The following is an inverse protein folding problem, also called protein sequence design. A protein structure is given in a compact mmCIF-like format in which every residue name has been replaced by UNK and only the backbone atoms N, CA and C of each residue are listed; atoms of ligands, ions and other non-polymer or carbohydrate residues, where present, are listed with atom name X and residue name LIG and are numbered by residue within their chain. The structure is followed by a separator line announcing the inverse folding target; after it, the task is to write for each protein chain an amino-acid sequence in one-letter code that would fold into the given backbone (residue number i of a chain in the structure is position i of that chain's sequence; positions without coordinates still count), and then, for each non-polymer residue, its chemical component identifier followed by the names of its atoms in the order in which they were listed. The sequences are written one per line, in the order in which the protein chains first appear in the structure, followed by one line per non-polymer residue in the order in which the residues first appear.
data_IF_628723161721
#
_entry.id   IF_628723161721
#
_cell.length_a   1.000
_cell.length_b   1.000
_cell.length_c   1.000
_cell.angle_alpha   90.00
_cell.angle_beta   90.00
_cell.angle_gamma   90.00
#
_symmetry.space_group_name_H-M   'P 1'
#
loop_
_entity.id
_entity.type
_entity.pdbx_description
1 polymer ?
#
# COMPACT_ATOMS: atom_id res chain seq x y z
N UNK A 1 5.09 7.49 -1.47
CA UNK A 1 3.94 7.39 -2.06
C UNK A 1 3.31 8.95 -2.10
N UNK A 2 3.52 8.55 -3.74
CA UNK A 2 3.67 10.05 -4.36
C UNK A 2 2.39 10.82 -4.35
N UNK A 3 1.15 10.51 -4.39
CA UNK A 3 -0.37 10.79 -3.80
C UNK A 3 0.27 11.93 -2.16
N UNK A 4 0.68 11.29 -1.46
CA UNK A 4 0.60 12.17 -0.27
C UNK A 4 2.38 13.23 -0.10
N UNK A 5 3.29 12.70 -1.12
CA UNK A 5 4.06 13.35 -1.29
C UNK A 5 3.52 15.11 -2.05
N UNK A 6 2.54 14.86 -3.26
CA UNK A 6 2.24 16.00 -3.87
C UNK A 6 1.43 16.97 -3.06
N UNK A 7 0.42 16.20 -2.27
CA UNK A 7 -0.57 16.84 -1.00
C UNK A 7 0.86 17.69 -0.03
N UNK A 8 1.64 17.19 0.23
CA UNK A 8 2.53 18.02 1.30
C UNK A 8 2.68 19.13 0.62
N UNK A 9 3.43 19.26 -0.80
CA UNK A 9 3.82 20.55 -1.98
C UNK A 9 3.10 21.22 -1.60
N UNK A 10 1.77 21.01 -2.30
CA UNK A 10 0.77 21.48 -2.45
C UNK A 10 0.25 22.42 -1.05
N UNK A 11 -0.26 21.86 0.01
CA UNK A 11 -0.03 22.42 1.27
C UNK A 11 0.68 23.30 1.80
N UNK A 12 2.37 22.81 1.57
CA UNK A 12 3.13 24.29 1.80
C UNK A 12 3.21 25.17 0.91
N UNK A 13 2.90 25.28 -0.37
CA UNK A 13 2.81 26.61 -1.45
C UNK A 13 1.88 27.26 -0.79
N UNK A 14 0.21 26.49 -0.87
CA UNK A 14 -0.73 27.54 -0.80
C UNK A 14 -0.95 28.09 0.89
N UNK A 15 -0.06 27.85 1.82
CA UNK A 15 0.28 28.64 2.77
C UNK A 15 0.86 29.59 2.42
N UNK A 16 2.12 30.16 1.66
CA UNK A 16 2.44 31.43 1.27
C UNK A 16 1.70 32.16 0.29
N UNK A 17 1.39 31.76 -0.96
CA UNK A 17 0.98 31.97 -1.85
C UNK A 17 -0.91 31.92 -2.34
N UNK A 18 -1.73 32.39 -2.48
CA UNK A 18 -3.16 31.25 -3.36
C UNK A 18 -2.61 30.68 -4.95
N UNK A 19 -3.26 29.35 -4.50
CA UNK A 19 -2.90 28.59 -5.76
C UNK A 19 -3.99 27.52 -6.18
N UNK A 20 -4.57 27.84 -7.63
CA UNK A 20 -6.19 26.92 -7.79
C UNK A 20 -6.33 25.85 -8.64
N UNK A 21 -6.44 24.86 -8.00
CA UNK A 21 -6.49 23.13 -8.34
C UNK A 21 -7.72 23.05 -9.36
N UNK A 22 -7.15 22.73 -10.86
CA UNK A 22 -7.65 22.20 -11.71
C UNK A 22 -8.14 20.88 -11.54
N UNK A 23 -6.85 20.21 -11.19
CA UNK A 23 -6.93 18.80 -11.68
C UNK A 23 -6.27 17.72 -10.87
N UNK A 24 -6.07 16.63 -9.96
CA UNK A 24 -5.59 16.04 -9.27
C UNK A 24 -5.73 14.52 -9.97
N UNK A 25 -4.26 13.89 -10.45
CA UNK A 25 -4.60 12.37 -10.98
C UNK A 25 -3.49 11.83 -9.92
N UNK A 26 -3.66 10.94 -9.41
CA UNK A 26 -2.49 9.99 -8.71
C UNK A 26 -2.75 8.52 -8.20
N UNK A 27 -1.51 8.08 -8.68
CA UNK A 27 -1.26 6.40 -8.45
C UNK A 27 -2.26 5.61 -9.12
N UNK A 28 -2.33 4.48 -8.86
CA UNK A 28 -3.13 3.33 -10.07
C UNK A 28 -4.13 2.35 -9.53
N UNK A 29 -3.33 1.09 -9.16
CA UNK A 29 -4.20 -0.25 -8.41
C UNK A 29 -4.54 0.48 -7.21
N UNK A 30 -5.93 -0.05 -6.75
CA UNK A 30 -5.74 -0.23 -4.84
C UNK A 30 -4.52 -0.46 -4.53
N UNK A 31 -4.29 -1.61 -4.68
CA UNK A 31 -3.24 -2.29 -4.23
C UNK A 31 -1.86 -1.98 -3.70
N UNK A 32 -1.58 -1.05 -5.07
CA UNK A 32 0.02 -0.50 -5.13
C UNK A 32 0.22 0.58 -4.64
N UNK A 33 1.34 0.58 -3.97
CA UNK A 33 1.80 2.14 -3.52
C UNK A 33 2.15 2.74 -5.17
N UNK A 34 1.29 4.08 -4.70
CA UNK A 34 1.49 4.90 -6.12
C UNK A 34 2.95 5.95 -6.21
N UNK A 35 3.17 5.44 -7.28
CA UNK A 35 4.34 5.77 -8.11
C UNK A 35 4.43 7.39 -8.83
N UNK A 36 3.31 7.61 -9.16
CA UNK A 36 3.21 8.48 -9.94
C UNK A 36 1.69 9.54 -9.37
N UNK A 37 2.01 10.68 -8.83
CA UNK A 37 1.22 11.72 -9.01
C UNK A 37 1.49 13.00 -9.88
N UNK A 38 0.23 13.39 -10.63
CA UNK A 38 0.17 14.68 -11.07
C UNK A 38 -1.05 15.94 -10.98
N UNK A 39 -0.63 17.35 -10.52
CA UNK A 39 -1.41 18.09 -10.38
C UNK A 39 -1.46 19.63 -11.46
N UNK A 40 -2.78 19.62 -11.91
CA UNK A 40 -3.12 21.26 -12.61
C UNK A 40 -3.31 22.01 -11.66
N UNK A 41 -2.07 23.02 -11.59
CA UNK A 41 -2.90 24.51 -11.12
C UNK A 41 -2.72 26.10 -11.80
N UNK A 42 -3.72 26.83 -11.44
CA UNK A 42 -3.38 28.08 -11.81
C UNK A 42 -2.46 28.52 -10.57
N UNK A 43 -1.58 29.62 -10.84
CA UNK A 43 -0.91 30.72 -10.15
C UNK A 43 -0.85 32.39 -10.98
N UNK A 44 -1.05 32.79 -10.20
CA UNK A 44 -0.97 34.25 -10.52
C UNK A 44 -0.26 34.75 -11.26
N UNK A 45 0.10 35.44 -12.48
CA UNK A 45 1.21 35.71 -12.78
C UNK A 45 2.45 36.71 -12.00
N UNK A 46 1.97 37.09 -11.04
CA UNK A 46 2.36 38.14 -9.87
C UNK A 46 3.25 37.48 -9.18
N UNK A 47 2.46 36.24 -8.91
CA UNK A 47 2.99 34.95 -7.82
C UNK A 47 3.61 33.80 -8.71
N UNK A 48 3.95 33.97 -9.95
CA UNK A 48 4.85 33.15 -10.78
C UNK A 48 6.34 32.59 -10.06
N UNK A 49 7.19 33.75 -10.00
CA UNK A 49 8.44 33.65 -9.30
C UNK A 49 8.48 33.10 -8.45
N UNK A 50 7.20 33.10 -6.94
CA UNK A 50 7.17 33.13 -6.06
C UNK A 50 7.23 31.44 -5.88
N UNK A 51 5.70 31.22 -6.88
CA UNK A 51 5.69 29.44 -6.85
C UNK A 51 7.10 29.02 -7.42
N UNK A 52 7.89 29.12 -8.27
CA UNK A 52 9.01 28.26 -8.60
C UNK A 52 9.77 28.18 -7.67
N UNK A 53 10.22 29.20 -6.82
CA UNK A 53 11.11 29.18 -5.51
C UNK A 53 10.51 28.26 -4.59
N UNK A 54 9.37 28.61 -4.49
CA UNK A 54 8.68 27.53 -3.33
C UNK A 54 8.53 25.77 -3.34
N UNK A 55 8.29 25.91 -4.66
CA UNK A 55 8.49 24.50 -5.54
C UNK A 55 9.83 23.76 -5.62
N UNK A 56 11.17 24.51 -5.74
CA UNK A 56 12.24 24.04 -5.72
C UNK A 56 12.19 23.98 -4.30
N UNK A 57 12.49 24.64 -3.35
CA UNK A 57 12.63 24.44 -2.39
C UNK A 57 12.03 23.63 -1.40
N UNK A 58 10.73 23.05 -1.89
CA UNK A 58 10.13 21.72 -1.64
C UNK A 58 10.72 20.33 -1.98
N UNK A 59 10.80 20.67 -3.26
CA UNK A 59 11.56 19.36 -4.24
C UNK A 59 13.23 18.95 -3.53
N UNK A 60 13.80 20.17 -3.28
CA UNK A 60 15.50 20.03 -2.41
C UNK A 60 15.00 19.00 -1.50
N UNK A 61 14.31 19.67 -0.57
CA UNK A 61 13.67 19.22 0.83
C UNK A 61 13.25 17.80 0.69
N UNK A 62 12.37 17.19 -0.17
CA UNK A 62 12.07 16.16 -0.37
C UNK A 62 12.76 14.91 -0.90
N UNK A 63 13.77 15.51 -2.06
CA UNK A 63 14.93 14.55 -2.55
C UNK A 63 16.30 14.50 -1.38
N UNK A 64 16.61 15.27 -0.42
CA UNK A 64 17.58 14.95 0.42
C UNK A 64 16.71 13.86 1.27
N UNK A 65 15.25 14.33 2.19
CA UNK A 65 15.12 13.32 2.85
C UNK A 65 14.87 11.65 2.93
N UNK A 66 14.50 11.41 0.82
CA UNK A 66 14.47 10.00 0.20
C UNK A 66 15.57 9.86 -0.62
N UNK A 67 16.45 10.41 -0.44
CA UNK A 67 18.37 10.16 -1.19
C UNK A 67 18.69 8.89 -1.00
N UNK A 68 18.18 8.15 0.24
CA UNK A 68 18.81 6.86 0.21
C UNK A 68 17.60 5.59 0.05
N UNK A 69 16.10 6.26 -0.28
CA UNK A 69 15.19 5.08 -0.52
C UNK A 69 14.35 5.39 -1.69
N UNK A 70 14.78 6.39 -2.26
CA UNK A 70 13.94 6.88 -3.61
C UNK A 70 15.13 7.48 -4.53
N UNK A 71 16.16 7.03 -5.21
CA UNK A 71 17.36 7.87 -5.71
C UNK A 71 16.47 7.82 -7.27
N UNK A 72 15.48 7.33 -7.83
CA UNK A 72 14.71 7.41 -9.26
C UNK A 72 13.40 8.78 -8.72
N UNK A 73 13.49 9.10 -7.56
CA UNK A 73 12.24 10.12 -7.66
C UNK A 73 12.70 11.22 -8.60
N UNK A 74 11.63 11.75 -9.16
CA UNK A 74 11.60 13.27 -10.28
C UNK A 74 10.12 13.96 -10.06
N UNK A 75 10.58 14.99 -9.56
CA UNK A 75 9.42 16.30 -9.48
C UNK A 75 9.69 17.16 -10.42
N UNK A 76 8.92 17.45 -11.42
CA UNK A 76 8.92 18.56 -12.14
C UNK A 76 7.59 19.65 -12.63
N UNK A 77 8.01 20.52 -13.10
CA UNK A 77 6.81 21.13 -13.51
C UNK A 77 6.67 21.97 -15.02
N UNK A 78 5.61 22.24 -15.92
CA UNK A 78 5.75 22.40 -16.95
C UNK A 78 4.37 23.71 -17.02
N UNK A 79 4.40 24.24 -17.21
CA UNK A 79 3.51 25.56 -18.24
C UNK A 79 2.39 24.89 -19.04
N UNK A 80 1.21 24.96 -18.98
CA UNK A 80 0.06 24.31 -19.85
C UNK A 80 -1.02 25.55 -20.06
N UNK A 81 -1.25 26.14 -21.70
CA UNK A 81 -2.12 26.62 -21.48
C UNK A 81 -3.39 26.25 -22.10
N UNK A 82 -4.06 26.34 -20.96
CA UNK A 82 -5.59 25.32 -20.77
C UNK A 82 -6.36 26.12 -20.11
N UNK A 83 -7.96 26.80 -20.75
CA UNK A 83 -8.57 27.31 -19.79
C UNK A 83 -9.33 26.26 -19.06
N UNK A 84 -9.71 26.15 -17.41
CA UNK A 84 -10.48 24.99 -17.08
C UNK A 84 -10.74 25.55 -15.59
N UNK A 85 -12.25 24.86 -15.68
CA UNK A 85 -13.05 25.06 -14.30
C UNK A 85 -11.74 25.00 -13.46
N UNK A 86 -11.79 26.00 -11.91
CA UNK A 86 -11.31 25.35 -11.31
C UNK A 86 -11.61 25.02 -9.95
N UNK A 87 -11.37 24.23 -9.14
CA UNK A 87 -11.78 24.08 -7.85
C UNK A 87 -11.98 25.21 -6.63
N UNK A 88 -13.00 25.47 -5.82
CA UNK A 88 -13.32 26.42 -4.99
C UNK A 88 -11.89 26.19 -3.87
N UNK A 89 -11.55 27.46 -3.09
CA UNK A 89 -10.38 27.41 -2.29
C UNK A 89 -10.51 26.61 -1.47
N UNK A 90 -12.07 27.09 -0.96
CA UNK A 90 -12.27 26.37 0.92
C UNK A 90 -12.79 24.60 0.34
N UNK A 91 -12.85 23.88 -0.47
CA UNK A 91 -12.62 22.54 -0.84
C UNK A 91 -11.38 22.04 -1.12
N UNK A 92 -10.43 22.79 -2.16
CA UNK A 92 -9.31 22.84 -2.15
C UNK A 92 -8.38 22.63 -0.46
N UNK A 93 -8.48 23.58 0.04
CA UNK A 93 -7.90 23.80 1.77
C UNK A 93 -8.38 22.54 2.29
N UNK A 94 -10.28 21.87 2.58
CA UNK A 94 -10.93 20.65 2.89
C UNK A 94 -9.75 19.31 2.40
N UNK A 95 -10.05 18.92 1.45
CA UNK A 95 -8.83 18.13 0.90
C UNK A 95 -7.70 17.95 0.94
N UNK A 96 -7.36 19.15 0.63
CA UNK A 96 -5.42 18.90 0.96
C UNK A 96 -5.34 18.60 2.25
N UNK A 97 -6.01 19.51 3.19
CA UNK A 97 -5.37 18.95 4.64
C UNK A 97 -5.93 17.59 4.75
N UNK A 98 -7.31 16.85 4.74
CA UNK A 98 -7.90 15.77 4.83
C UNK A 98 -6.07 15.04 4.22
N UNK A 99 -5.98 14.69 2.66
CA UNK A 99 -4.71 13.87 2.31
C UNK A 99 -3.74 14.55 2.74
N UNK A 100 -3.16 15.60 3.85
CA UNK A 100 -2.31 15.65 4.53
C UNK A 100 -2.16 14.94 5.83
N UNK A 101 -3.83 14.78 6.48
CA UNK A 101 -3.84 14.27 8.23
C UNK A 101 -4.04 12.66 8.05
N UNK A 102 -4.18 12.16 7.02
CA UNK A 102 -4.56 11.07 7.01
C UNK A 102 -2.99 10.26 6.58
N UNK A 103 -3.14 9.60 7.69
CA UNK A 103 -2.19 8.20 7.95
C UNK A 103 -2.08 7.60 6.88
N UNK A 104 -0.70 7.07 6.24
CA UNK A 104 -0.20 6.20 5.37
C UNK A 104 0.83 5.16 5.34
N UNK A 105 0.93 3.77 5.84
CA UNK A 105 2.18 2.97 6.10
C UNK A 105 1.36 2.38 7.22
N UNK A 106 2.39 2.07 7.72
CA UNK A 106 2.28 1.35 8.47
C UNK A 106 1.50 1.70 9.97
N UNK A 107 0.47 1.52 10.91
CA UNK A 107 -0.14 1.58 11.82
C UNK A 107 0.73 1.15 12.89
N UNK A 108 1.15 -0.12 12.97
CA UNK A 108 1.50 -0.99 14.26
C UNK A 108 2.39 -2.24 13.41
N UNK A 109 3.09 -2.53 13.86
CA UNK A 109 4.32 -3.76 13.76
C UNK A 109 3.52 -4.84 15.10
N UNK A 110 3.25 -6.73 14.53
CA UNK A 110 2.71 -7.56 15.44
C UNK A 110 3.82 -7.58 16.68
N UNK A 111 2.99 -7.92 17.52
CA UNK A 111 3.79 -8.17 19.40
C UNK A 111 4.14 -9.72 19.25
N UNK A 112 3.78 -10.49 18.85
CA UNK A 112 4.11 -11.72 18.05
C UNK A 112 5.23 -11.99 17.45
N UNK A 113 5.01 -11.02 16.71
CA UNK A 113 6.55 -11.51 15.25
C UNK A 113 7.51 -10.60 15.03
N UNK A 114 8.79 -10.76 15.38
CA UNK A 114 9.43 -9.67 15.42
C UNK A 114 9.73 -9.15 13.82
N UNK A 115 9.35 -7.76 13.25
CA UNK A 115 10.18 -7.10 12.28
C UNK A 115 8.22 -7.58 11.20
N UNK A 116 7.38 -8.25 11.71
CA UNK A 116 6.05 -7.90 10.46
C UNK A 116 5.50 -6.91 10.98
N UNK A 117 4.41 -6.20 9.99
CA UNK A 117 3.86 -5.69 10.07
C UNK A 117 2.70 -6.10 10.00
N UNK A 118 1.59 -5.08 11.28
CA UNK A 118 0.47 -6.43 12.10
C UNK A 118 -0.51 -5.23 10.98
N UNK A 119 -0.49 -3.72 11.35
CA UNK A 119 -1.91 -3.21 10.53
C UNK A 119 -0.91 -2.09 9.50
N UNK A 120 -1.51 -2.23 8.45
CA UNK A 120 -1.09 -0.82 8.14
C UNK A 120 -2.48 -0.58 6.90
N UNK A 121 -1.86 0.78 5.93
CA UNK A 121 -2.89 1.42 5.23
C UNK A 121 -2.54 2.03 4.19
N UNK A 122 -2.50 2.15 2.96
CA UNK A 122 -2.29 2.62 1.81
C UNK A 122 -3.48 3.67 1.08
N UNK A 123 -2.72 4.78 1.25
CA UNK A 123 -3.71 5.72 -0.15
C UNK A 123 -3.35 5.89 -1.33
N UNK A 124 -4.13 4.78 -2.25
CA UNK A 124 -3.64 3.85 -3.34
C UNK A 124 -4.35 4.71 -4.90
N UNK A 125 -4.90 5.38 -4.71
CA UNK A 125 -5.85 6.65 -5.39
C UNK A 125 -6.36 7.79 -5.21
N UNK A 126 -5.91 8.80 -6.03
CA UNK A 126 -6.61 10.33 -6.10
C UNK A 126 -7.09 10.94 -7.08
N UNK A 127 -8.18 11.13 -7.27
CA UNK A 127 -8.57 11.91 -8.43
C UNK A 127 -9.60 12.92 -8.33
N UNK A 128 -9.61 14.07 -8.72
CA UNK A 128 -9.67 15.41 -7.88
C UNK A 128 -9.72 15.82 -9.68
N UNK A 129 -11.17 15.72 -10.49
CA UNK A 129 -11.91 16.21 -11.69
C UNK A 129 -13.09 16.42 -11.91
N UNK A 130 -13.51 17.03 -12.80
CA UNK A 130 -14.90 17.37 -13.08
C UNK A 130 -15.64 17.44 -11.92
N UNK A 131 -15.82 18.07 -11.10
CA UNK A 131 -16.68 18.55 -10.00
C UNK A 131 -16.66 17.66 -8.93
N UNK A 132 -16.03 16.02 -8.67
CA UNK A 132 -15.64 15.58 -8.02
C UNK A 132 -14.15 15.05 -7.68
N UNK A 133 -14.33 14.59 -5.88
CA UNK A 133 -13.36 13.61 -5.51
C UNK A 133 -13.52 12.86 -5.40
N UNK A 134 -12.64 11.85 -5.54
CA UNK A 134 -12.73 10.24 -5.41
C UNK A 134 -11.13 9.52 -5.11
N UNK A 135 -11.13 8.97 -3.97
CA UNK A 135 -9.72 8.21 -3.47
C UNK A 135 -10.62 6.70 -3.02
N UNK A 136 -9.17 5.99 -3.41
CA UNK A 136 -8.95 4.96 -2.61
C UNK A 136 -7.97 4.40 -2.10
N UNK A 137 -7.98 3.63 -0.76
CA UNK A 137 -7.48 3.11 0.07
C UNK A 137 -7.19 1.38 0.84
N UNK A 138 -6.27 0.78 0.57
CA UNK A 138 -6.56 0.02 1.03
C UNK A 138 -5.67 -0.66 2.37
N UNK A 139 -6.69 -0.75 3.66
CA UNK A 139 -6.20 -1.47 4.79
C UNK A 139 -5.58 -3.02 4.96
N UNK A 140 -4.76 -3.43 5.55
CA UNK A 140 -4.21 -4.76 5.88
C UNK A 140 -4.22 -5.20 7.31
N UNK A 141 -4.68 -5.97 7.59
CA UNK A 141 -4.33 -7.06 9.05
C UNK A 141 -4.36 -8.19 9.13
N UNK A 142 -3.15 -8.79 9.60
CA UNK A 142 -3.22 -10.25 10.29
C UNK A 142 -4.48 -10.03 11.10
N UNK A 143 -4.57 -8.99 12.08
CA UNK A 143 -5.85 -8.54 13.25
C UNK A 143 -7.04 -8.45 12.67
N UNK A 144 -8.01 -9.08 12.88
CA UNK A 144 -9.43 -8.35 12.13
C UNK A 144 -9.78 -7.34 13.03
N UNK A 145 -9.61 -6.94 14.75
CA UNK A 145 -10.28 -5.81 15.13
C UNK A 145 -8.91 -4.62 14.97
N UNK A 146 -7.89 -4.80 14.89
CA UNK A 146 -7.11 -3.82 14.18
C UNK A 146 -7.38 -3.26 12.62
N UNK A 147 -7.83 -4.57 12.09
CA UNK A 147 -8.40 -3.80 10.67
C UNK A 147 -9.53 -3.05 10.60
N UNK A 148 -10.62 -4.05 11.78
CA UNK A 148 -11.73 -2.77 11.88
C UNK A 148 -11.69 -0.90 12.34
N UNK A 149 -10.25 -1.72 13.27
CA UNK A 149 -10.52 -0.21 14.18
C UNK A 149 -9.54 0.98 12.97
N UNK A 150 -8.64 0.50 11.92
CA UNK A 150 -7.97 1.50 11.16
C UNK A 150 -8.76 1.74 10.34
N UNK A 151 -9.82 1.14 9.69
CA UNK A 151 -11.13 1.11 8.72
C UNK A 151 -11.62 2.34 8.94
N UNK A 152 -12.58 2.08 10.07
CA UNK A 152 -13.02 3.32 11.44
C UNK A 152 -12.50 4.37 11.41
N UNK A 153 -10.80 4.69 11.38
CA UNK A 153 -9.98 5.65 11.56
C UNK A 153 -10.28 6.15 10.56
N UNK A 154 -9.91 5.75 9.13
CA UNK A 154 -9.70 6.45 7.62
C UNK A 154 -11.40 6.46 7.44
N UNK A 155 -12.32 6.06 7.75
CA UNK A 155 -13.85 6.67 7.32
C UNK A 155 -14.36 8.06 8.58
N UNK A 156 -13.42 7.88 9.31
CA UNK A 156 -13.95 9.17 9.99
C UNK A 156 -13.06 10.35 9.96
N UNK A 157 -12.03 10.13 9.13
CA UNK A 157 -11.23 11.33 8.00
C UNK A 157 -11.61 11.72 7.09
N UNK A 158 -12.34 10.80 6.39
CA UNK A 158 -13.18 11.39 5.25
C UNK A 158 -14.24 11.92 5.14
N UNK A 159 -14.83 11.27 6.61
CA UNK A 159 -16.54 12.16 6.84
C UNK A 159 -16.24 13.41 7.44
N UNK A 160 -15.73 13.47 8.47
CA UNK A 160 -14.90 14.73 8.68
C UNK A 160 -15.03 15.96 7.94
N UNK A 161 -14.24 15.16 6.99
CA UNK A 161 -14.40 16.14 5.48
C UNK A 161 -15.65 16.13 4.47
N UNK A 162 -17.06 15.70 4.79
CA UNK A 162 -18.21 15.63 4.33
C UNK A 162 -17.70 14.19 3.14
N UNK A 163 -17.45 13.91 3.00
CA UNK A 163 -17.07 12.71 1.71
C UNK A 163 -17.81 11.83 2.83
N UNK A 164 -18.88 11.32 0.98
CA UNK A 164 -19.35 9.78 1.74
C UNK A 164 -18.30 8.72 1.26
N UNK A 165 -18.09 7.70 2.80
CA UNK A 165 -17.43 6.40 2.69
C UNK A 165 -18.01 5.25 2.50
N UNK A 166 -17.16 4.29 1.18
CA UNK A 166 -18.10 2.62 0.94
C UNK A 166 -16.95 2.19 1.15
N UNK A 167 -17.14 1.21 2.40
CA UNK A 167 -16.02 -0.05 2.38
C UNK A 167 -16.69 -1.61 2.11
N UNK A 168 -16.14 -2.29 1.18
CA UNK A 168 -16.24 -3.25 0.49
C UNK A 168 -14.68 -3.97 -0.12
N UNK A 169 -15.12 -5.21 0.01
CA UNK A 169 -13.64 -6.41 -0.19
C UNK A 169 -13.14 -6.78 0.89
N UNK A 170 -13.79 -6.86 1.71
CA UNK A 170 -13.37 -7.19 2.68
C UNK A 170 -13.09 -8.87 3.03
N UNK A 171 -12.06 -9.46 3.31
CA UNK A 171 -11.05 -10.74 3.46
C UNK A 171 -10.75 -10.61 4.92
N UNK A 172 -10.96 -11.99 5.49
CA UNK A 172 -10.06 -12.13 6.82
C UNK A 172 -8.49 -12.45 6.47
N UNK A 173 -7.73 -12.33 7.75
CA UNK A 173 -6.16 -12.34 7.90
C UNK A 173 -6.02 -13.58 8.09
N UNK A 174 -5.03 -14.42 7.69
CA UNK A 174 -4.20 -15.57 8.40
C UNK A 174 -3.50 -15.42 9.51
N UNK A 175 -3.95 -15.73 10.38
CA UNK A 175 -3.49 -15.63 11.89
C UNK A 175 -2.38 -16.97 11.36
N UNK A 176 -1.11 -16.73 11.79
CA UNK A 176 0.13 -17.66 12.13
C UNK A 176 -0.45 -18.91 13.15
N UNK A 177 -0.30 -19.62 13.26
CA UNK A 177 -0.22 -20.89 14.07
C UNK A 177 1.04 -21.59 14.19
N UNK A 178 1.94 -21.29 15.28
CA UNK A 178 3.06 -21.90 15.01
C UNK A 178 3.14 -23.58 16.05
N UNK A 179 1.58 -23.85 16.51
CA UNK A 179 1.48 -25.45 16.53
C UNK A 179 1.22 -26.29 15.68
N UNK A 180 1.00 -25.40 14.34
CA UNK A 180 0.12 -26.62 13.43
C UNK A 180 1.22 -27.65 12.95
N UNK A 181 0.57 -28.96 12.80
CA UNK A 181 1.23 -29.90 12.81
C UNK A 181 2.04 -30.05 11.28
N UNK A 182 1.05 -29.77 10.54
CA UNK A 182 1.82 -29.80 8.89
C UNK A 182 2.68 -28.96 8.81
N UNK A 183 2.85 -27.58 9.59
CA UNK A 183 4.13 -26.67 9.18
C UNK A 183 5.20 -28.06 10.53
N UNK A 184 5.10 -28.46 11.38
CA UNK A 184 6.09 -29.20 11.95
C UNK A 184 6.56 -30.70 11.04
N UNK A 185 5.86 -30.76 10.22
CA UNK A 185 6.06 -31.99 9.13
C UNK A 185 6.74 -32.00 8.39
N UNK A 186 6.29 -30.31 7.79
CA UNK A 186 6.77 -29.65 6.51
C UNK A 186 8.42 -29.31 7.00
N UNK A 187 8.54 -28.64 8.02
CA UNK A 187 9.91 -27.91 8.31
C UNK A 187 11.00 -29.46 8.94
N UNK A 188 10.41 -30.21 8.81
CA UNK A 188 11.57 -31.57 9.18
C UNK A 188 11.74 -32.18 7.93
N UNK A 189 11.00 -32.42 6.93
CA UNK A 189 11.35 -32.69 5.47
C UNK A 189 11.75 -32.05 4.93
N UNK A 190 11.91 -30.29 4.95
CA UNK A 190 12.57 -29.76 4.39
C UNK A 190 14.21 -29.77 4.81
N UNK A 191 14.44 -29.96 6.28
CA UNK A 191 15.74 -29.90 6.60
C UNK A 191 16.29 -31.42 6.21
N UNK A 192 15.39 -32.64 6.28
CA UNK A 192 15.92 -33.68 5.49
C UNK A 192 16.16 -33.87 4.34
N UNK A 193 15.61 -33.39 2.99
CA UNK A 193 15.59 -33.16 1.67
C UNK A 193 16.49 -32.49 1.18
N UNK A 194 17.20 -31.12 2.29
CA UNK A 194 17.96 -29.68 1.54
C UNK A 194 19.01 -29.77 2.70
N UNK A 195 18.81 -30.32 3.39
CA UNK A 195 19.77 -30.24 4.61
C UNK A 195 20.53 -28.66 5.03
N UNK A 196 18.98 -27.75 4.70
CA UNK A 196 18.97 -26.43 5.23
C UNK A 196 17.69 -25.93 6.18
N UNK A 197 17.83 -25.13 6.92
CA UNK A 197 16.71 -24.91 7.51
C UNK A 197 15.63 -23.87 6.77
N UNK A 198 14.63 -24.12 6.48
CA UNK A 198 13.52 -23.96 5.98
C UNK A 198 12.70 -22.08 6.58
N UNK A 199 12.65 -20.92 5.70
CA UNK A 199 12.39 -19.92 6.57
C UNK A 199 11.01 -20.00 6.85
N UNK A 200 10.53 -19.97 7.95
CA UNK A 200 9.00 -20.00 8.50
C UNK A 200 8.67 -18.24 8.35
N UNK A 201 7.69 -17.76 7.60
CA UNK A 201 7.54 -16.90 7.23
C UNK A 201 5.74 -16.06 7.56
N UNK A 202 5.37 -15.05 8.25
CA UNK A 202 4.20 -14.38 8.15
C UNK A 202 4.50 -13.40 6.94
N UNK A 203 3.59 -13.70 6.02
CA UNK A 203 3.46 -12.13 5.00
C UNK A 203 2.91 -11.02 5.08
N UNK A 204 3.05 -9.76 5.19
CA UNK A 204 2.01 -8.67 5.17
C UNK A 204 1.25 -8.24 4.09
N UNK A 205 0.57 -9.61 3.04
CA UNK A 205 -0.42 -10.11 2.01
C UNK A 205 -1.52 -10.18 2.42
N UNK A 206 -2.36 -10.64 1.52
CA UNK A 206 -3.49 -11.22 1.36
C UNK A 206 -3.20 -12.47 0.60
N UNK A 207 -3.60 -13.77 1.28
CA UNK A 207 -3.37 -15.26 0.91
C UNK A 207 -4.97 -15.70 1.11
N UNK A 208 -5.55 -16.43 0.37
CA UNK A 208 -6.68 -17.23 0.22
C UNK A 208 -6.64 -18.10 1.34
N UNK A 209 -5.76 -18.78 2.32
CA UNK A 209 -5.60 -19.43 3.41
C UNK A 209 -6.71 -19.01 4.64
N UNK A 210 -6.78 -17.50 4.69
CA UNK A 210 -7.55 -16.72 5.52
C UNK A 210 -8.54 -16.90 5.46
N UNK A 211 -9.30 -16.97 3.97
CA UNK A 211 -10.64 -16.92 3.29
C UNK A 211 -11.10 -18.65 3.76
N UNK A 212 -10.26 -19.18 3.46
CA UNK A 212 -10.03 -20.70 3.99
C UNK A 212 -10.44 -21.37 4.93
N UNK A 213 -9.58 -20.46 5.83
CA UNK A 213 -9.79 -21.07 6.82
C UNK A 213 -10.95 -20.55 8.00
N UNK A 214 -11.17 -19.42 6.91
CA UNK A 214 -12.81 -18.87 7.75
C UNK A 214 -13.77 -19.97 7.52
N UNK A 215 -13.62 -20.69 6.11
CA UNK A 215 -14.69 -21.56 6.00
C UNK A 215 -14.62 -23.07 6.07
N UNK A 216 -13.30 -23.17 6.59
CA UNK A 216 -12.85 -24.22 6.75
C UNK A 216 -11.76 -24.29 7.85
N UNK A 217 -12.64 -24.14 9.52
CA UNK A 217 -11.76 -23.99 10.56
C UNK A 217 -10.79 -25.20 11.05
N UNK A 218 -11.19 -26.23 10.82
CA UNK A 218 -10.85 -27.63 11.13
C UNK A 218 -9.65 -27.75 10.53
N UNK A 219 -9.18 -27.34 8.88
CA UNK A 219 -8.49 -27.78 8.17
C UNK A 219 -6.62 -26.96 8.63
N UNK A 220 -5.46 -27.94 9.28
CA UNK A 220 -4.66 -27.44 9.67
C UNK A 220 -3.88 -27.14 7.78
N UNK A 221 -3.18 -25.80 7.55
CA UNK A 221 -3.15 -25.28 6.37
C UNK A 221 -1.23 -24.78 5.97
N UNK A 222 -1.09 -24.43 5.10
CA UNK A 222 0.64 -24.18 5.18
C UNK A 222 0.51 -23.75 3.43
N UNK A 223 1.18 -22.76 3.08
CA UNK A 223 1.67 -21.98 1.91
C UNK A 223 3.19 -22.05 1.88
N UNK A 224 3.35 -22.78 0.41
CA UNK A 224 4.74 -22.42 0.12
C UNK A 224 4.26 -22.71 -1.52
N UNK A 225 5.66 -22.20 -2.44
CA UNK A 225 6.05 -22.60 -3.17
C UNK A 225 7.32 -22.02 -4.11
N UNK A 226 7.47 -21.82 -5.36
CA UNK A 226 9.13 -21.88 -5.89
C UNK A 226 8.68 -20.04 -5.43
N UNK A 227 10.22 -19.60 -6.02
CA UNK A 227 10.57 -18.23 -6.22
C UNK A 227 10.22 -17.08 -7.19
N UNK A 228 9.11 -16.52 -7.11
CA UNK A 228 8.33 -15.38 -7.81
C UNK A 228 9.05 -14.05 -7.63
N UNK A 229 9.37 -13.27 -8.65
CA UNK A 229 9.75 -11.92 -7.97
C UNK A 229 9.19 -10.89 -9.04
N UNK A 230 8.75 -9.53 -8.58
CA UNK A 230 7.93 -8.92 -9.36
C UNK A 230 6.98 -9.43 -9.74
N UNK A 231 5.99 -10.34 -9.05
CA UNK A 231 4.42 -10.91 -9.03
C UNK A 231 3.44 -9.28 -9.35
N UNK A 232 2.57 -9.53 -10.70
CA UNK A 232 1.93 -8.52 -10.42
C UNK A 232 2.27 -6.92 -11.42
N UNK A 233 3.87 -7.63 -12.02
CA UNK A 233 4.10 -6.14 -12.99
C UNK A 233 4.71 -6.75 -14.25
N UNK A 234 4.82 -5.88 -15.18
CA UNK A 234 5.70 -6.47 -16.50
C UNK A 234 6.84 -7.47 -16.37
N UNK A 235 7.86 -6.79 -15.24
CA UNK A 235 8.58 -7.44 -14.39
C UNK A 235 8.59 -8.92 -14.06
N UNK A 236 8.09 -9.38 -13.82
CA UNK A 236 7.55 -10.50 -13.25
C UNK A 236 8.24 -11.94 -14.26
N UNK A 237 8.68 -12.96 -13.34
CA UNK A 237 9.49 -13.95 -13.92
C UNK A 237 9.95 -14.64 -12.15
N UNK A 238 9.71 -15.92 -12.59
CA UNK A 238 10.01 -17.27 -11.85
C UNK A 238 11.14 -17.91 -11.95
N UNK A 239 11.73 -18.41 -11.25
CA UNK A 239 12.95 -19.42 -11.12
C UNK A 239 12.86 -20.22 -11.36
N UNK A 240 13.72 -21.01 -12.48
CA UNK A 240 13.37 -22.62 -12.97
C UNK A 240 13.83 -23.67 -11.72
N UNK A 241 14.93 -23.20 -11.38
CA UNK A 241 15.32 -24.27 -10.54
C UNK A 241 14.78 -24.47 -9.50
N UNK A 242 14.11 -23.41 -8.51
CA UNK A 242 13.34 -23.62 -7.69
C UNK A 242 12.16 -24.48 -7.80
N UNK A 243 11.54 -24.14 -8.75
CA UNK A 243 10.23 -24.57 -9.17
C UNK A 243 10.64 -26.48 -9.10
N UNK A 244 11.65 -26.62 -10.11
CA UNK A 244 12.19 -27.96 -9.41
C UNK A 244 12.29 -28.46 -8.22
N UNK A 245 12.68 -27.51 -7.28
CA UNK A 245 12.61 -27.65 -5.64
C UNK A 245 11.63 -28.30 -4.91
N UNK A 246 10.95 -27.04 -5.20
CA UNK A 246 9.39 -27.03 -4.21
C UNK A 246 8.10 -28.22 -5.11
N UNK A 247 8.45 -28.72 -6.55
CA UNK A 247 7.95 -29.97 -6.91
C UNK A 247 8.39 -31.49 -6.32
N UNK A 248 9.34 -31.05 -6.25
CA UNK A 248 10.41 -32.20 -5.05
C UNK A 248 9.53 -32.55 -4.05
N UNK A 249 9.42 -31.25 -3.55
CA UNK A 249 9.03 -30.75 -1.81
C UNK A 249 7.66 -31.25 -1.48
N UNK A 250 6.84 -30.80 -2.71
CA UNK A 250 5.50 -30.92 -2.56
C UNK A 250 4.96 -32.27 -2.57
N UNK A 251 5.55 -33.26 -3.74
CA UNK A 251 5.22 -34.74 -3.70
C UNK A 251 5.84 -35.50 -2.64
N UNK A 252 6.88 -35.17 -1.97
CA UNK A 252 7.44 -35.50 -0.92
C UNK A 252 6.76 -35.36 0.24
N UNK A 253 6.21 -34.11 0.55
CA UNK A 253 4.82 -33.49 1.55
C UNK A 253 3.87 -35.05 1.38
N UNK A 254 3.62 -34.87 0.26
CA UNK A 254 1.92 -36.01 0.12
C UNK A 254 2.27 -37.29 0.38
N UNK A 255 3.12 -37.63 0.41
CA UNK A 255 3.85 -39.18 0.53
C UNK A 255 4.22 -38.94 2.37
N UNK A 256 4.21 -38.15 2.84
CA UNK A 256 4.25 -38.16 4.23
C UNK A 256 2.89 -37.90 5.24
N UNK A 257 2.26 -38.21 4.53
CA UNK A 257 0.70 -36.76 5.25
C UNK A 257 0.45 -38.57 6.20
N UNK A 258 0.15 -38.07 7.39
CA UNK A 258 -0.14 -39.45 8.17
C UNK A 258 -1.65 -40.38 7.89
N UNK A 259 -1.59 -40.91 8.61
CA UNK A 259 -2.60 -42.01 8.37
C UNK A 259 -3.91 -41.23 9.44
N UNK A 260 -5.02 -41.00 8.83
CA UNK A 260 -6.13 -40.12 9.59
C UNK A 260 -6.19 -40.96 11.20
N UNK A 261 -6.35 -40.78 12.08
CA UNK A 261 -6.13 -41.22 13.67
C UNK A 261 -8.04 -41.66 13.96
#
# INVERSE_FOLDING_TARGET
NANKILARILWEINNVISIQLVAFDGGSLRNAIPREAKAHLIVKDSDSAIFHELLDKQIKIILEEYKAIEPAINIQSSEINTAQKVMNSGDFKKIINLLCSLHNGVYRMSPDIEGLVEVSSSLARVIIQNGTFTSQSLQRSSVESTKAEIAMNIRCAFENSGCEVIQGGDYPGWKPNPNSDILKCMENLYKKMFDEEPKVKACHAGLECGILGKHLPEVDMISFGPNIRAAHSPDEKVQISSVQKFWKFYLEVLRQIPSKN
#
